data_IF_635509886004
#
_entry.id   IF_635509886004
#
_cell.length_a   1.000
_cell.length_b   1.000
_cell.length_c   1.000
_cell.angle_alpha   90.00
_cell.angle_beta   90.00
_cell.angle_gamma   90.00
#
_symmetry.space_group_name_H-M   'P 1'
#
loop_
_entity.id
_entity.type
_entity.pdbx_description
1 polymer ?
#
# COMPACT_ATOMS: atom_id res chain seq x y z
N UNK A 1 4.65 -1.52 20.01
CA UNK A 1 3.23 -1.42 19.34
C UNK A 1 2.75 -2.71 18.03
N UNK A 2 1.43 -2.55 17.96
CA UNK A 2 1.08 -3.17 16.44
C UNK A 2 0.23 -3.22 16.18
N UNK A 3 0.18 -3.01 15.01
CA UNK A 3 -1.15 -1.93 14.18
C UNK A 3 -1.57 -2.97 13.02
N UNK A 4 -2.63 -3.02 12.74
CA UNK A 4 -3.66 -4.02 11.64
C UNK A 4 -3.96 -3.31 10.84
N UNK A 5 -4.41 -3.51 9.86
CA UNK A 5 -5.43 -2.97 8.79
C UNK A 5 -6.62 -1.52 8.83
N UNK A 6 -7.58 -2.29 10.09
CA UNK A 6 -8.61 -1.47 10.98
C UNK A 6 -7.71 -0.36 11.78
N UNK A 7 -6.41 -0.19 12.25
CA UNK A 7 -5.78 0.93 12.86
C UNK A 7 -4.97 1.79 12.14
N UNK A 8 -5.32 1.76 10.55
CA UNK A 8 -4.83 2.73 9.79
C UNK A 8 -6.28 3.77 9.77
N UNK A 9 -7.46 3.61 10.00
CA UNK A 9 -8.51 4.78 9.64
C UNK A 9 -8.77 5.76 11.05
N UNK A 10 -8.84 6.77 10.98
CA UNK A 10 -9.68 7.46 11.98
C UNK A 10 -11.01 7.35 11.58
N UNK A 11 -11.80 6.80 12.33
CA UNK A 11 -13.30 6.61 12.16
C UNK A 11 -13.58 6.62 10.25
N UNK A 12 -14.21 7.27 10.14
CA UNK A 12 -14.40 7.71 8.54
C UNK A 12 -13.07 8.35 7.65
N UNK A 13 -12.48 8.54 8.33
CA UNK A 13 -11.09 9.15 7.35
C UNK A 13 -9.93 7.96 7.46
N UNK A 14 -10.11 7.71 5.70
CA UNK A 14 -9.32 6.45 5.55
C UNK A 14 -7.30 7.32 5.14
N UNK A 15 -6.72 6.75 5.75
CA UNK A 15 -5.44 6.87 5.53
C UNK A 15 -4.70 7.25 3.85
N UNK A 16 -3.95 7.93 3.96
CA UNK A 16 -3.82 8.15 1.95
C UNK A 16 -2.93 7.03 1.38
N UNK A 17 -2.51 6.14 2.02
CA UNK A 17 -2.36 4.66 1.09
C UNK A 17 -3.28 4.08 0.89
N UNK A 18 -4.41 4.19 1.82
CA UNK A 18 -5.65 3.02 1.46
C UNK A 18 -6.17 4.16 0.50
N UNK A 19 -6.50 5.52 0.42
CA UNK A 19 -7.01 6.16 -0.82
C UNK A 19 -5.96 6.36 -1.91
N UNK A 20 -5.07 5.88 -1.92
CA UNK A 20 -4.44 5.70 -3.21
C UNK A 20 -4.71 4.55 -3.71
N UNK A 21 -4.28 3.46 -3.06
CA UNK A 21 -4.96 2.28 -3.91
C UNK A 21 -6.14 1.65 -4.54
N UNK A 22 -7.45 2.82 -3.77
CA UNK A 22 -8.11 3.13 -4.21
C UNK A 22 -8.55 3.90 -6.04
N UNK A 23 -7.24 4.88 -5.68
CA UNK A 23 -7.39 5.96 -6.99
C UNK A 23 -7.09 4.67 -8.15
N UNK A 24 -5.87 4.19 -7.85
CA UNK A 24 -5.04 3.63 -8.90
C UNK A 24 -5.88 1.69 -9.09
N UNK A 25 -7.11 1.66 -8.55
CA UNK A 25 -7.63 0.01 -8.86
C UNK A 25 -6.38 -0.76 -8.40
N UNK A 26 -6.12 -0.68 -7.52
CA UNK A 26 -4.64 -1.69 -6.54
C UNK A 26 -5.81 -2.59 -5.85
N UNK A 27 -7.02 -2.85 -5.90
CA UNK A 27 -7.81 -3.87 -5.04
C UNK A 27 -8.74 -4.16 -6.52
N UNK A 28 -8.51 -5.60 -6.12
CA UNK A 28 -9.30 -5.88 -6.96
C UNK A 28 -10.24 -7.35 -6.08
N UNK A 29 -10.08 -8.84 -5.74
CA UNK A 29 -10.85 -9.48 -4.82
C UNK A 29 -10.78 -8.90 -3.23
N UNK A 30 -9.67 -8.21 -3.02
CA UNK A 30 -9.41 -7.55 -1.88
C UNK A 30 -8.38 -8.27 -0.83
N UNK A 31 -8.73 -9.69 -1.25
CA UNK A 31 -7.70 -10.59 0.22
C UNK A 31 -6.63 -10.07 0.42
N UNK A 32 -5.37 -9.77 -0.43
CA UNK A 32 -4.16 -9.15 -0.05
C UNK A 32 -3.91 -7.85 0.34
N UNK A 33 -5.34 -6.79 0.63
CA UNK A 33 -4.77 -5.74 0.03
C UNK A 33 -4.49 -5.15 1.34
N UNK A 34 -5.14 -5.70 2.82
CA UNK A 34 -4.72 -5.69 4.30
C UNK A 34 -2.85 -5.37 4.31
N UNK A 35 -2.16 -6.79 3.91
CA UNK A 35 -1.00 -6.68 3.85
C UNK A 35 -0.14 -5.66 3.23
N UNK A 36 -0.73 -5.71 1.92
CA UNK A 36 -0.28 -4.80 0.60
C UNK A 36 -0.34 -3.38 1.72
N UNK A 37 -1.61 -2.62 1.90
CA UNK A 37 -1.23 -1.60 2.48
C UNK A 37 -0.41 -1.53 3.81
N UNK A 38 -0.28 -2.27 4.43
CA UNK A 38 0.66 -2.17 5.84
C UNK A 38 2.08 -2.44 5.61
N UNK A 39 2.26 -3.40 4.23
CA UNK A 39 3.82 -3.57 3.88
C UNK A 39 4.19 -2.04 3.01
N UNK A 40 3.57 -1.40 2.11
CA UNK A 40 3.69 0.04 1.78
C UNK A 40 3.68 1.17 2.74
N UNK A 41 2.89 0.96 3.93
CA UNK A 41 2.71 1.98 4.95
C UNK A 41 4.24 1.97 5.37
N UNK A 42 5.21 0.29 5.48
CA UNK A 42 5.76 0.52 7.30
C UNK A 42 7.50 0.70 5.80
N UNK A 43 7.23 0.95 4.33
CA UNK A 43 8.23 1.58 4.20
C UNK A 43 8.11 2.98 3.68
N UNK A 44 6.85 3.47 3.40
CA UNK A 44 6.80 5.07 3.58
C UNK A 44 7.19 5.69 4.78
N UNK A 45 6.95 5.27 5.58
CA UNK A 45 7.46 5.81 7.21
C UNK A 45 8.76 5.99 7.02
N UNK A 46 9.30 4.73 6.82
CA UNK A 46 11.03 4.60 6.89
C UNK A 46 11.73 5.64 5.55
N UNK A 47 10.93 5.58 4.42
CA UNK A 47 11.45 6.28 3.30
C UNK A 47 10.37 7.08 2.63
N UNK A 48 10.13 8.04 2.32
CA UNK A 48 9.46 9.31 1.60
C UNK A 48 9.55 9.49 0.11
N UNK A 49 10.92 8.37 -0.31
CA UNK A 49 10.74 8.81 -1.77
C UNK A 49 11.40 7.86 -2.11
N UNK A 50 10.72 6.32 -2.30
CA UNK A 50 11.25 4.88 -2.53
C UNK A 50 11.16 4.76 -3.89
N UNK A 51 12.31 3.94 -4.44
CA UNK A 51 12.54 3.79 -5.59
C UNK A 51 11.90 2.15 -6.05
N UNK A 52 11.72 2.01 -7.44
CA UNK A 52 10.70 0.67 -7.81
C UNK A 52 11.49 -0.25 -7.19
N UNK A 53 12.66 -0.28 -7.03
CA UNK A 53 13.95 -1.90 -6.22
C UNK A 53 12.70 -1.52 -5.01
N UNK A 54 12.86 -0.50 -4.28
CA UNK A 54 12.57 -0.48 -2.68
C UNK A 54 11.11 -1.23 -2.44
N UNK A 55 10.26 -0.51 -3.57
CA UNK A 55 8.56 -1.17 -3.49
C UNK A 55 8.63 -2.13 -4.45
N UNK A 56 9.17 -3.47 -4.98
CA UNK A 56 9.39 -4.55 -5.08
C UNK A 56 10.11 -5.11 -3.74
N UNK A 57 11.10 -5.31 -3.16
CA UNK A 57 11.00 -6.07 -2.13
C UNK A 57 10.75 -5.32 -0.79
N UNK A 58 10.06 -4.48 -0.59
CA UNK A 58 8.88 -4.21 0.67
C UNK A 58 7.71 -5.06 0.35
N UNK A 59 7.51 -5.01 -0.97
CA UNK A 59 5.73 -6.00 -0.91
C UNK A 59 6.29 -7.28 -1.23
N UNK A 60 7.32 -7.81 -1.53
CA UNK A 60 8.09 -9.40 -2.02
C UNK A 60 7.19 -10.05 -1.34
N UNK A 61 6.94 -10.37 0.55
CA UNK A 61 6.62 -11.19 0.80
C UNK A 61 4.80 -11.32 1.01
N UNK A 62 3.88 -10.07 0.12
CA UNK A 62 2.77 -10.47 -0.23
C UNK A 62 2.70 -10.77 -1.80
N UNK A 63 1.71 -11.95 -1.44
CA UNK A 63 1.58 -12.63 -2.68
C UNK A 63 -0.31 -12.07 -3.28
N UNK A 64 -0.51 -11.93 -4.35
CA UNK A 64 -1.62 -11.17 -5.26
C UNK A 64 -1.97 -11.95 -6.43
N UNK A 65 -2.99 -12.68 -7.01
CA UNK A 65 -3.09 -13.36 -7.73
C UNK A 65 -3.99 -12.69 -8.75
N UNK A 66 -4.42 -11.79 -8.60
CA UNK A 66 -5.58 -10.98 -9.52
C UNK A 66 -5.03 -9.66 -10.12
N UNK A 67 -3.95 -8.61 -9.58
CA UNK A 67 -3.69 -7.35 -9.68
C UNK A 67 -2.40 -7.29 -11.28
N UNK A 68 -1.60 -8.49 -10.94
CA UNK A 68 0.04 -8.43 -11.57
C UNK A 68 0.77 -7.48 -10.64
N UNK A 69 0.09 -6.94 -9.40
CA UNK A 69 1.72 -6.13 -9.17
C UNK A 69 1.83 -4.66 -9.83
N UNK A 70 1.16 -4.33 -10.91
CA UNK A 70 1.35 -3.24 -11.31
C UNK A 70 0.91 -1.85 -10.91
N UNK A 71 -0.83 -2.24 -10.54
CA UNK A 71 -1.38 -0.91 -9.59
C UNK A 71 -0.91 -0.83 -8.39
N UNK A 72 -0.37 -1.94 -7.41
CA UNK A 72 -0.49 -1.91 -6.27
C UNK A 72 1.23 -1.16 -5.92
N UNK A 73 2.03 -1.51 -6.87
CA UNK A 73 3.26 -0.39 -7.26
C UNK A 73 2.62 0.84 -7.65
N UNK A 74 1.86 1.18 -8.26
CA UNK A 74 1.06 2.70 -8.76
C UNK A 74 0.69 3.39 -7.56
N UNK A 75 0.15 2.93 -6.66
CA UNK A 75 -0.57 2.75 -5.72
C UNK A 75 0.25 3.56 -4.82
N UNK A 76 1.72 2.90 -4.37
CA UNK A 76 2.63 2.46 -3.51
C UNK A 76 3.27 4.20 -3.71
N UNK A 77 3.95 4.27 -5.29
CA UNK A 77 4.25 5.68 -5.58
C UNK A 77 3.22 6.83 -5.55
N UNK A 78 2.12 6.74 -5.86
CA UNK A 78 0.95 8.09 -5.80
C UNK A 78 1.04 7.92 -4.22
N UNK A 79 0.56 7.58 -2.91
CA UNK A 79 0.78 7.68 -2.01
C UNK A 79 2.08 8.16 -1.17
N UNK A 80 3.48 7.94 -1.81
CA UNK A 80 4.91 8.68 -1.95
C UNK A 80 4.40 10.23 -1.98
N UNK A 81 4.01 10.47 -3.46
CA UNK A 81 3.69 12.18 -3.64
C UNK A 81 2.84 12.81 -2.86
N UNK A 82 1.94 12.08 -2.02
CA UNK A 82 0.48 12.89 -1.50
C UNK A 82 0.93 12.86 0.19
N UNK A 83 2.20 12.51 0.52
CA UNK A 83 2.87 12.60 1.83
C UNK A 83 3.44 13.77 2.35
#
# INVERSE_FOLDING_TARGET
VITTIEGLSLGDKIHPIQKAFIDEGAVQCGFCTPGMVLAAKVLLDKKRNPSEEDIKKALSGNLCRCTGYTKIKNAVKKAAKKR
#
